data_IF_100454327282
#
_entry.id   IF_100454327282
#
_cell.length_a   1.000
_cell.length_b   1.000
_cell.length_c   1.000
_cell.angle_alpha   90.00
_cell.angle_beta   90.00
_cell.angle_gamma   90.00
#
_symmetry.space_group_name_H-M   'P 1'
#
loop_
_entity.id
_entity.type
_entity.pdbx_description
1 polymer ?
#
# COMPACT_ATOMS: atom_id res chain seq x y z
N UNK A 1 -4.84 5.42 -28.52
CA UNK A 1 -3.45 5.62 -27.96
C UNK A 1 -3.82 7.29 -27.41
N UNK A 2 -3.70 7.92 -25.80
CA UNK A 2 -4.03 8.88 -25.15
C UNK A 2 -2.90 9.26 -25.66
N UNK A 3 -2.40 10.07 -26.62
CA UNK A 3 -0.93 10.74 -26.27
C UNK A 3 -1.39 12.12 -25.02
N UNK A 4 -1.05 11.62 -23.80
CA UNK A 4 -1.39 12.32 -22.45
C UNK A 4 0.40 13.21 -22.35
N UNK A 5 -0.06 14.53 -23.20
CA UNK A 5 1.71 14.96 -22.90
C UNK A 5 1.63 15.08 -21.82
N UNK A 6 3.05 14.18 -21.30
CA UNK A 6 3.88 14.10 -20.10
C UNK A 6 4.55 15.37 -20.60
N UNK A 7 4.23 16.40 -19.77
CA UNK A 7 4.83 17.74 -19.20
C UNK A 7 6.23 17.29 -18.76
N UNK A 8 7.40 18.19 -19.44
CA UNK A 8 8.72 17.52 -19.04
C UNK A 8 8.91 18.11 -17.53
N UNK A 9 8.11 18.93 -16.78
CA UNK A 9 7.96 19.07 -15.39
C UNK A 9 7.58 18.45 -15.24
N UNK A 10 6.71 17.28 -15.64
CA UNK A 10 5.73 16.27 -14.59
C UNK A 10 6.59 15.33 -14.05
N UNK A 11 6.84 15.27 -12.69
CA UNK A 11 7.33 14.54 -11.72
C UNK A 11 6.72 13.26 -10.95
N UNK A 12 7.76 12.13 -11.04
CA UNK A 12 6.48 10.74 -10.39
C UNK A 12 6.29 11.06 -8.88
N UNK A 13 5.14 10.79 -8.59
CA UNK A 13 4.70 10.81 -7.03
C UNK A 13 4.66 9.67 -6.44
N UNK A 14 5.08 9.73 -5.42
CA UNK A 14 5.11 8.40 -3.85
C UNK A 14 4.72 8.24 -3.07
N UNK A 15 3.85 7.78 -3.05
CA UNK A 15 2.90 7.89 -2.09
C UNK A 15 3.04 5.84 -0.94
N UNK A 16 3.21 6.22 0.15
CA UNK A 16 3.46 5.32 1.33
C UNK A 16 2.12 5.03 2.22
N UNK A 17 0.77 3.95 1.48
CA UNK A 17 -0.01 3.30 2.25
C UNK A 17 -0.07 2.66 3.61
N UNK A 18 -0.69 3.10 4.23
CA UNK A 18 -1.05 2.68 5.86
C UNK A 18 -2.32 2.12 6.05
N UNK A 19 -2.75 1.30 5.54
CA UNK A 19 -3.42 0.37 5.74
C UNK A 19 -4.38 0.13 7.03
N UNK A 20 -3.56 0.18 7.91
CA UNK A 20 -4.03 -0.01 9.20
C UNK A 20 -3.53 1.30 10.27
N UNK A 21 -3.45 2.27 9.72
CA UNK A 21 -2.66 3.79 10.21
C UNK A 21 -1.49 3.01 10.94
N UNK A 22 -1.16 3.58 12.29
CA UNK A 22 -0.29 3.57 13.37
C UNK A 22 -0.26 1.98 14.03
N UNK A 23 -1.88 1.53 13.80
CA UNK A 23 -2.24 0.41 14.86
C UNK A 23 -1.16 -1.41 14.30
N UNK A 24 -0.30 -1.47 15.05
CA UNK A 24 0.66 -2.68 15.63
C UNK A 24 0.35 -3.51 16.51
N UNK A 25 1.00 -4.47 16.70
CA UNK A 25 0.87 -6.01 17.30
C UNK A 25 1.99 -5.77 17.70
N UNK A 26 3.12 -4.84 17.52
CA UNK A 26 4.06 -4.72 18.97
C UNK A 26 4.17 -3.39 19.15
N UNK A 27 4.48 -3.22 20.34
CA UNK A 27 4.80 -1.73 20.81
C UNK A 27 6.55 -1.65 20.96
N UNK A 28 7.41 -1.52 19.92
CA UNK A 28 8.86 -0.79 20.07
C UNK A 28 9.24 -0.02 20.52
N UNK A 29 9.93 0.02 21.44
CA UNK A 29 10.37 1.35 22.03
C UNK A 29 10.70 2.14 21.12
N UNK A 30 11.40 1.92 20.01
CA UNK A 30 11.66 3.02 19.22
C UNK A 30 10.96 3.59 17.84
N UNK A 31 9.68 2.85 18.14
CA UNK A 31 8.89 2.82 16.77
C UNK A 31 8.01 4.62 16.97
N UNK A 32 8.59 5.14 15.66
CA UNK A 32 8.04 6.50 15.59
C UNK A 32 6.68 6.48 15.30
N UNK A 33 6.07 5.37 14.62
CA UNK A 33 4.47 5.97 14.61
C UNK A 33 3.27 5.37 15.65
N UNK A 34 3.75 4.92 16.32
CA UNK A 34 3.09 4.42 17.73
C UNK A 34 2.53 4.89 18.20
N UNK A 35 2.80 6.29 18.84
CA UNK A 35 2.32 7.48 19.13
C UNK A 35 1.13 7.99 18.39
N UNK A 36 1.44 7.94 16.85
CA UNK A 36 0.39 8.89 15.95
C UNK A 36 -0.95 8.62 16.09
N UNK A 37 -1.26 7.61 16.11
CA UNK A 37 -2.84 7.10 16.94
C UNK A 37 -3.43 8.04 17.48
N UNK A 38 -2.67 8.73 18.89
CA UNK A 38 -3.39 10.05 19.53
C UNK A 38 -3.71 11.17 18.83
N UNK A 39 -2.92 11.67 18.13
CA UNK A 39 -3.49 12.95 16.82
C UNK A 39 -4.59 12.57 16.40
N UNK A 40 -5.37 11.57 16.75
CA UNK A 40 -6.58 11.87 15.46
C UNK A 40 -7.61 10.54 16.95
N UNK A 41 -7.89 11.73 18.11
CA UNK A 41 -8.57 10.90 19.08
C UNK A 41 -10.35 10.38 19.16
N UNK A 42 -10.54 10.97 18.05
CA UNK A 42 -11.84 10.62 17.56
C UNK A 42 -11.72 9.54 16.49
N UNK A 43 -10.77 9.49 16.06
CA UNK A 43 -11.19 8.34 15.12
C UNK A 43 -10.77 6.35 15.59
N UNK A 44 -11.73 6.19 15.80
CA UNK A 44 -11.94 4.65 16.67
C UNK A 44 -11.34 3.81 15.65
N UNK A 45 -11.73 3.62 14.50
CA UNK A 45 -10.75 2.80 13.60
C UNK A 45 -10.08 3.56 12.11
N UNK A 46 -8.83 2.92 12.05
CA UNK A 46 -7.83 3.27 11.58
C UNK A 46 -7.60 2.79 10.28
N UNK A 47 -8.43 1.62 10.39
CA UNK A 47 -8.77 0.71 8.98
C UNK A 47 -8.89 1.72 7.84
N UNK A 48 -7.94 1.46 6.77
CA UNK A 48 -8.66 1.57 5.45
C UNK A 48 -9.51 0.73 4.90
N UNK A 49 -10.93 1.42 4.32
CA UNK A 49 -11.98 1.38 4.05
C UNK A 49 -11.76 0.11 2.09
N UNK A 50 -12.20 -0.84 1.59
CA UNK A 50 -12.13 -0.69 0.48
C UNK A 50 -12.48 0.88 -0.59
N UNK A 51 -13.29 0.84 -0.20
CA UNK A 51 -13.75 2.25 -1.09
C UNK A 51 -13.09 3.42 -1.15
N UNK A 52 -12.60 3.52 -0.30
CA UNK A 52 -10.95 4.42 0.06
C UNK A 52 -9.46 3.55 -0.29
N UNK A 53 -9.58 2.83 -0.48
CA UNK A 53 -8.37 1.79 -1.27
C UNK A 53 -8.74 2.04 -2.92
N UNK A 54 -9.67 1.62 -3.04
CA UNK A 54 -10.26 1.85 -4.90
C UNK A 54 -9.79 3.30 -5.06
N UNK A 55 -10.48 4.45 -4.64
CA UNK A 55 -10.45 5.73 -4.91
C UNK A 55 -8.88 6.21 -5.08
N UNK A 56 -7.97 5.84 -3.95
CA UNK A 56 -6.89 5.85 -3.78
C UNK A 56 -6.10 5.19 -5.01
N UNK A 57 -6.45 4.07 -5.26
CA UNK A 57 -5.65 3.15 -6.34
C UNK A 57 -5.85 3.97 -7.85
N UNK A 58 -7.30 3.99 -8.05
CA UNK A 58 -7.33 5.04 -9.24
C UNK A 58 -6.96 6.63 -9.26
N UNK A 59 -7.19 7.16 -8.21
CA UNK A 59 -6.49 8.77 -8.71
C UNK A 59 -4.58 8.85 -8.56
N UNK A 60 -4.43 7.76 -8.06
CA UNK A 60 -2.75 7.33 -7.81
C UNK A 60 -2.23 7.10 -9.09
N UNK A 61 -2.66 6.05 -9.53
CA UNK A 61 -2.52 5.76 -10.98
C UNK A 61 -2.98 6.34 -12.23
N UNK A 62 -3.99 7.58 -12.01
CA UNK A 62 -3.91 8.50 -13.46
C UNK A 62 -3.79 9.87 -13.00
N UNK A 63 -3.17 9.78 -12.04
CA UNK A 63 -1.84 10.94 -11.75
C UNK A 63 -0.46 10.17 -12.20
N UNK A 64 -0.21 9.17 -12.27
CA UNK A 64 1.36 8.60 -12.88
C UNK A 64 1.64 9.02 -14.18
N UNK A 65 2.66 9.26 -14.50
CA UNK A 65 2.96 9.96 -15.36
C UNK A 65 3.93 8.66 -16.30
N UNK A 66 4.95 8.15 -15.59
CA UNK A 66 5.71 7.26 -15.98
C UNK A 66 5.05 5.64 -16.31
N UNK A 67 5.48 5.03 -16.90
CA UNK A 67 5.11 3.17 -17.03
C UNK A 67 5.49 2.22 -16.45
N UNK A 68 6.60 2.64 -15.25
CA UNK A 68 5.98 2.12 -14.14
C UNK A 68 5.72 2.44 -12.69
N UNK A 69 4.97 2.09 -12.06
CA UNK A 69 4.68 2.48 -10.86
C UNK A 69 4.40 1.54 -9.43
N UNK A 70 5.42 2.29 -8.47
CA UNK A 70 5.14 1.44 -6.60
C UNK A 70 3.81 2.40 -6.29
N UNK A 71 4.41 0.76 -5.77
CA UNK A 71 2.85 1.00 -4.12
C UNK A 71 4.02 0.13 -2.88
N UNK A 72 3.98 1.36 -2.33
CA UNK A 72 4.74 1.41 -0.96
C UNK A 72 3.91 0.85 0.12
N UNK A 73 3.48 -0.18 0.80
CA UNK A 73 2.34 -0.42 1.93
C UNK A 73 3.28 -0.42 3.23
N UNK A 74 3.15 0.54 4.11
CA UNK A 74 3.72 0.19 5.40
C UNK A 74 2.80 0.93 6.69
N UNK A 75 3.38 1.23 7.43
CA UNK A 75 2.24 1.38 9.13
C UNK A 75 2.77 1.40 10.04
N UNK A 76 1.83 0.90 10.50
CA UNK A 76 2.15 -0.04 12.08
C UNK A 76 1.82 -1.40 11.28
N UNK A 77 1.77 -2.83 11.64
CA UNK A 77 1.91 -3.72 10.76
C UNK A 77 1.28 -4.06 9.99
N UNK A 78 1.27 -4.23 8.73
CA UNK A 78 0.47 -4.35 7.26
C UNK A 78 0.40 -5.47 7.36
N UNK A 79 0.51 -6.74 7.93
CA UNK A 79 0.05 -8.42 7.90
C UNK A 79 -1.28 -8.10 8.32
N UNK A 80 -1.65 -6.91 9.88
CA UNK A 80 -2.92 -7.05 10.56
C UNK A 80 -3.82 -6.90 9.45
N UNK A 81 -4.05 -6.80 8.44
CA UNK A 81 -4.97 -6.94 7.18
C UNK A 81 -4.66 -7.97 6.69
N UNK A 82 -6.04 -8.56 6.11
CA UNK A 82 -5.66 -10.05 5.61
C UNK A 82 -5.48 -9.83 4.61
N UNK A 83 -4.71 -11.34 3.80
CA UNK A 83 -4.65 -11.15 2.15
C UNK A 83 -6.14 -11.15 1.53
N UNK A 84 -6.62 -11.18 1.76
CA UNK A 84 -7.95 -10.98 0.69
C UNK A 84 -7.89 -9.62 0.48
N UNK A 85 -7.49 -8.17 1.49
CA UNK A 85 -7.58 -7.15 1.17
C UNK A 85 -6.27 -6.28 0.56
N UNK A 86 -5.10 -7.66 0.13
CA UNK A 86 -3.81 -7.09 -0.68
C UNK A 86 -4.73 -8.10 -2.10
N UNK A 87 -5.22 -9.25 -2.27
CA UNK A 87 -5.87 -9.82 -3.45
C UNK A 87 -6.44 -8.49 -4.01
N UNK A 88 -7.59 -7.81 -3.39
CA UNK A 88 -8.28 -6.72 -3.98
C UNK A 88 -7.61 -5.72 -4.46
N UNK A 89 -6.39 -5.30 -3.76
CA UNK A 89 -5.52 -3.81 -4.03
C UNK A 89 -4.92 -4.37 -5.50
N UNK A 90 -4.32 -5.71 -5.60
CA UNK A 90 -3.94 -6.35 -7.12
C UNK A 90 -5.01 -5.74 -8.18
N UNK A 91 -6.28 -6.95 -7.91
CA UNK A 91 -6.90 -6.36 -8.35
C UNK A 91 -7.43 -4.91 -9.01
N UNK A 92 -7.67 -4.34 -8.01
CA UNK A 92 -7.49 -2.82 -8.86
C UNK A 92 -6.59 -2.02 -9.34
N UNK A 93 -5.45 -2.17 -9.06
CA UNK A 93 -4.10 -1.87 -9.92
C UNK A 93 -4.53 -2.47 -11.10
N UNK A 94 -4.59 -4.05 -11.26
CA UNK A 94 -4.86 -4.15 -13.05
C UNK A 94 -5.79 -3.57 -12.84
N UNK A 95 -6.90 -3.43 -12.89
CA UNK A 95 -8.39 -2.66 -13.40
C UNK A 95 -7.93 -1.05 -14.06
N UNK A 96 -7.13 -0.46 -12.97
CA UNK A 96 -6.62 0.84 -13.49
C UNK A 96 -5.48 1.06 -13.95
N UNK A 97 -4.57 0.07 -14.02
CA UNK A 97 -3.36 0.08 -14.17
C UNK A 97 -2.81 0.41 -16.30
N UNK A 98 -3.82 0.23 -16.38
CA UNK A 98 -3.88 0.52 -18.33
C UNK A 98 -2.36 -0.14 -18.74
N UNK A 99 -2.22 -1.26 -18.49
CA UNK A 99 -0.94 -2.23 -18.85
C UNK A 99 0.07 -1.74 -18.57
N UNK A 100 0.28 -0.35 -17.44
CA UNK A 100 1.41 -0.08 -17.37
C UNK A 100 2.35 -1.13 -15.88
N UNK A 101 3.33 -2.04 -15.77
CA UNK A 101 3.90 -2.04 -14.57
C UNK A 101 3.78 -1.78 -13.31
N UNK A 102 3.47 -2.42 -12.48
CA UNK A 102 2.95 -1.94 -11.30
C UNK A 102 3.83 -2.99 -10.32
N UNK A 103 5.05 -2.63 -9.85
CA UNK A 103 5.49 -3.12 -8.31
C UNK A 103 4.78 -3.02 -6.88
N UNK A 104 5.13 -3.87 -6.05
CA UNK A 104 4.18 -3.90 -4.92
C UNK A 104 5.77 -3.97 -4.06
N UNK A 105 5.98 -3.11 -2.91
CA UNK A 105 6.74 -3.44 -2.12
C UNK A 105 6.16 -3.10 -0.34
N UNK A 106 6.13 -4.08 0.65
CA UNK A 106 5.44 -4.25 1.93
C UNK A 106 6.65 -4.36 2.72
N UNK A 107 6.37 -3.14 4.05
CA UNK A 107 7.27 -3.72 5.22
C UNK A 107 6.48 -4.28 6.24
N UNK A 108 6.59 -5.41 6.81
CA UNK A 108 6.29 -6.24 8.20
C UNK A 108 7.22 -6.00 9.27
N UNK A 109 6.82 -6.46 10.52
CA UNK A 109 7.56 -6.72 11.42
C UNK A 109 7.59 -8.22 11.20
N UNK A 110 7.00 -9.46 10.49
CA UNK A 110 7.47 -10.67 10.39
C UNK A 110 6.72 -11.64 11.22
N UNK A 111 6.23 -10.80 12.51
CA UNK A 111 5.75 -11.67 13.35
C UNK A 111 4.23 -12.39 12.78
N UNK A 112 3.56 -11.99 11.99
CA UNK A 112 2.19 -12.32 11.67
C UNK A 112 2.76 -13.15 9.95
N UNK A 113 3.44 -13.58 9.93
CA UNK A 113 4.39 -14.25 8.43
C UNK A 113 3.51 -15.84 8.42
N UNK A 114 2.95 -16.41 7.83
CA UNK A 114 2.85 -17.47 7.14
C UNK A 114 3.05 -18.27 5.89
N UNK A 115 3.29 -19.78 6.08
CA UNK A 115 3.41 -20.07 4.37
C UNK A 115 2.57 -19.87 3.48
N UNK A 116 1.28 -19.09 3.56
CA UNK A 116 0.02 -18.66 2.97
C UNK A 116 0.36 -17.18 2.75
N UNK A 117 0.97 -16.25 3.14
CA UNK A 117 1.93 -15.04 2.93
C UNK A 117 2.79 -15.03 2.14
N UNK A 118 3.92 -16.07 2.81
CA UNK A 118 5.15 -15.97 1.70
C UNK A 118 4.60 -16.89 0.52
N UNK A 119 3.86 -17.45 0.00
CA UNK A 119 3.15 -17.90 -1.04
C UNK A 119 2.58 -17.07 -2.06
N UNK A 120 1.71 -16.04 -1.31
CA UNK A 120 1.03 -14.87 -1.88
C UNK A 120 2.05 -13.95 -2.20
N UNK A 121 3.20 -13.51 -1.65
CA UNK A 121 3.91 -12.75 -2.12
C UNK A 121 4.93 -12.95 -2.81
N UNK A 122 5.44 -14.47 -3.10
CA UNK A 122 6.13 -14.78 -4.13
C UNK A 122 5.42 -14.77 -5.63
N UNK A 123 3.99 -15.05 -5.65
CA UNK A 123 3.47 -15.61 -6.81
C UNK A 123 3.10 -14.39 -7.31
N UNK A 124 3.12 -12.96 -6.48
CA UNK A 124 2.36 -11.42 -6.93
C UNK A 124 3.88 -11.08 -7.30
N UNK A 125 4.91 -11.23 -6.77
CA UNK A 125 6.50 -10.64 -6.78
C UNK A 125 6.24 -9.06 -6.19
N UNK A 126 5.54 -9.39 -4.76
CA UNK A 126 6.41 -8.49 -3.53
C UNK A 126 7.34 -8.42 -2.86
N UNK A 127 8.43 -7.08 -2.50
CA UNK A 127 9.53 -7.11 -2.34
C UNK A 127 9.20 -6.74 -0.83
N UNK A 128 9.51 -7.67 -0.12
CA UNK A 128 9.56 -7.93 1.44
C UNK A 128 10.65 -7.20 2.30
N UNK A 129 9.84 -6.16 2.95
CA UNK A 129 11.15 -5.67 3.97
C UNK A 129 11.03 -6.17 5.43
N UNK A 130 11.67 -6.99 6.66
CA UNK A 130 11.47 -7.07 7.95
C UNK A 130 12.40 -6.07 8.49
#
# INVERSE_FOLDING_TARGET
MNNSYISPFAKPVYVMLKPVGSVCNLACEYCYYLEKGKLYPEVKNHIMSEQLLEKFIEDYLECQTMPQVLFTWHGGETLMRPISFYKKALELQKKYGRGRQIDNCIQTNGTLLTDEWCRFFKENNFLVGV
#
